data_IF_361265871201
#
_entry.id   IF_361265871201
#
_cell.length_a   1.000
_cell.length_b   1.000
_cell.length_c   1.000
_cell.angle_alpha   90.00
_cell.angle_beta   90.00
_cell.angle_gamma   90.00
#
_symmetry.space_group_name_H-M   'P 1'
#
loop_
_entity.id
_entity.type
_entity.pdbx_description
1 polymer ?
#
# COMPACT_ATOMS: atom_id res chain seq x y z
N UNK A 1 -24.83 -27.13 -11.15
CA UNK A 1 -24.40 -26.46 -9.64
C UNK A 1 -25.63 -25.47 -9.48
N UNK A 2 -26.69 -25.47 -9.20
CA UNK A 2 -27.60 -23.99 -8.87
C UNK A 2 -26.59 -23.87 -7.16
N UNK A 3 -25.62 -22.81 -7.42
CA UNK A 3 -25.56 -22.16 -6.23
C UNK A 3 -26.62 -20.99 -5.52
N UNK A 4 -26.98 -21.42 -4.30
CA UNK A 4 -28.30 -20.68 -3.57
C UNK A 4 -27.81 -19.12 -3.73
N UNK A 5 -28.59 -18.69 -4.73
CA UNK A 5 -28.75 -16.57 -5.18
C UNK A 5 -28.36 -16.33 -3.64
N UNK A 6 -28.95 -16.17 -2.58
CA UNK A 6 -28.89 -16.00 -0.96
C UNK A 6 -27.28 -16.26 -0.37
N UNK A 7 -26.75 -16.38 -0.45
CA UNK A 7 -25.44 -16.50 0.16
C UNK A 7 -24.26 -15.81 -0.50
N UNK A 8 -24.49 -14.46 0.97
CA UNK A 8 -23.15 -13.40 0.67
C UNK A 8 -22.02 -13.96 0.39
N UNK A 9 -21.63 -14.84 1.42
CA UNK A 9 -20.23 -15.85 1.33
C UNK A 9 -19.80 -16.18 -0.11
N UNK A 10 -20.61 -16.83 -1.43
CA UNK A 10 -20.45 -17.71 -2.27
C UNK A 10 -19.81 -16.28 -3.39
N UNK A 11 -20.98 -15.37 -3.60
CA UNK A 11 -20.57 -14.11 -3.90
C UNK A 11 -19.35 -13.36 -3.44
N UNK A 12 -18.83 -13.59 -2.24
CA UNK A 12 -17.53 -13.01 -1.82
C UNK A 12 -16.58 -13.55 -1.98
N UNK A 13 -16.80 -15.41 -2.11
CA UNK A 13 -15.87 -16.36 -2.56
C UNK A 13 -15.38 -16.11 -3.87
N UNK A 14 -16.30 -16.33 -5.10
CA UNK A 14 -16.45 -15.94 -6.23
C UNK A 14 -15.62 -14.45 -6.52
N UNK A 15 -16.13 -13.26 -5.87
CA UNK A 15 -14.92 -12.09 -5.67
C UNK A 15 -13.40 -11.89 -5.71
N UNK A 16 -13.20 -12.97 -4.64
CA UNK A 16 -11.58 -13.23 -4.17
C UNK A 16 -11.08 -13.93 -5.54
N UNK A 17 -11.72 -14.97 -6.02
CA UNK A 17 -11.31 -15.75 -6.98
C UNK A 17 -10.87 -14.75 -8.26
N UNK A 18 -11.70 -13.69 -8.99
CA UNK A 18 -11.42 -12.89 -9.51
C UNK A 18 -10.54 -12.15 -9.49
N UNK A 19 -10.74 -11.77 -8.36
CA UNK A 19 -9.52 -10.73 -7.35
C UNK A 19 -8.16 -11.31 -8.01
N UNK A 20 -7.67 -12.56 -7.65
CA UNK A 20 -6.30 -13.74 -7.74
C UNK A 20 -6.22 -13.91 -9.58
N UNK A 21 -7.25 -13.57 -10.14
CA UNK A 21 -7.52 -13.62 -11.45
C UNK A 21 -6.92 -12.63 -12.14
N UNK A 22 -7.12 -11.41 -11.61
CA UNK A 22 -6.89 -10.31 -12.14
C UNK A 22 -8.18 -9.48 -12.75
N UNK A 23 -9.24 -10.37 -12.56
CA UNK A 23 -10.44 -9.67 -13.51
C UNK A 23 -11.28 -8.95 -12.14
N UNK A 24 -10.75 -7.74 -12.07
CA UNK A 24 -11.13 -6.82 -10.98
C UNK A 24 -12.77 -6.18 -11.30
N UNK A 25 -13.57 -6.04 -12.20
CA UNK A 25 -14.48 -5.66 -12.88
C UNK A 25 -15.30 -6.91 -12.50
N UNK A 26 -14.95 -8.06 -12.76
CA UNK A 26 -15.54 -9.15 -12.49
C UNK A 26 -15.78 -9.32 -11.28
N UNK A 27 -14.69 -9.32 -10.02
CA UNK A 27 -14.18 -8.81 -8.60
C UNK A 27 -15.51 -8.06 -7.96
N UNK A 28 -15.60 -6.68 -8.67
CA UNK A 28 -16.39 -5.84 -8.03
C UNK A 28 -17.45 -5.50 -7.90
N UNK A 29 -18.14 -6.61 -8.89
CA UNK A 29 -19.82 -6.89 -9.59
C UNK A 29 -20.06 -7.74 -8.37
N UNK A 30 -18.93 -9.17 -7.91
CA UNK A 30 -19.27 -10.01 -6.93
C UNK A 30 -19.46 -9.72 -5.79
N UNK A 31 -18.63 -8.09 -4.92
CA UNK A 31 -18.67 -7.68 -3.78
C UNK A 31 -20.04 -6.99 -3.74
N UNK A 32 -20.19 -6.31 -5.03
CA UNK A 32 -21.67 -5.66 -4.77
C UNK A 32 -22.47 -6.71 -4.24
N UNK A 33 -22.30 -7.93 -5.17
CA UNK A 33 -23.85 -8.91 -5.04
C UNK A 33 -23.40 -9.22 -3.37
N UNK A 34 -22.04 -9.40 -3.11
CA UNK A 34 -22.48 -9.81 -1.24
C UNK A 34 -23.07 -9.11 -0.71
N UNK A 35 -22.17 -7.63 -1.12
CA UNK A 35 -22.87 -6.33 0.18
C UNK A 35 -24.41 -5.86 -0.53
N UNK A 36 -25.12 -5.78 -1.49
CA UNK A 36 -26.35 -6.47 -1.79
C UNK A 36 -27.51 -7.57 -0.86
N UNK A 37 -26.63 -8.51 -0.59
CA UNK A 37 -27.69 -9.40 0.02
C UNK A 37 -27.04 -9.20 1.71
N UNK A 38 -25.61 -8.98 2.07
CA UNK A 38 -25.08 -8.65 3.70
C UNK A 38 -24.33 -6.95 3.29
N UNK A 39 -25.12 -6.18 4.04
CA UNK A 39 -24.71 -4.72 4.06
C UNK A 39 -23.70 -4.37 4.85
N UNK A 40 -23.54 -5.38 6.04
CA UNK A 40 -22.24 -5.18 7.10
C UNK A 40 -21.39 -6.20 6.84
N UNK A 41 -21.18 -6.46 5.99
CA UNK A 41 -20.19 -8.09 5.49
C UNK A 41 -18.69 -6.62 5.02
N UNK A 42 -18.10 -6.48 6.71
CA UNK A 42 -16.61 -5.98 6.35
C UNK A 42 -15.65 -6.38 5.49
N UNK A 43 -15.07 -7.56 5.32
CA UNK A 43 -13.88 -8.16 4.83
C UNK A 43 -14.78 -8.05 2.96
N UNK A 44 -16.16 -7.87 2.80
CA UNK A 44 -15.99 -7.71 1.83
C UNK A 44 -15.83 -6.10 0.99
N UNK A 45 -16.48 -5.22 2.01
CA UNK A 45 -16.07 -3.66 1.70
C UNK A 45 -14.63 -3.75 1.43
N UNK A 46 -13.68 -4.11 2.40
CA UNK A 46 -12.64 -3.88 2.50
C UNK A 46 -12.05 -4.91 0.69
N UNK A 47 -12.57 -5.46 0.76
CA UNK A 47 -11.72 -6.00 -0.29
C UNK A 47 -12.34 -5.10 -1.48
N UNK A 48 -13.74 -4.70 -1.69
CA UNK A 48 -14.46 -4.12 -2.61
C UNK A 48 -13.30 -3.13 -2.95
N UNK A 49 -12.86 -1.93 -1.76
CA UNK A 49 -12.37 -1.04 -1.66
C UNK A 49 -10.87 -1.47 -2.55
N UNK A 50 -10.38 -2.59 -2.19
CA UNK A 50 -9.04 -2.84 -3.03
C UNK A 50 -8.88 -3.11 -4.87
N UNK A 51 -10.30 -3.46 -4.90
CA UNK A 51 -10.75 -4.02 -6.10
C UNK A 51 -10.64 -2.51 -6.76
N UNK A 52 -11.54 -1.70 -6.23
CA UNK A 52 -12.11 -0.42 -6.90
C UNK A 52 -10.40 0.51 -7.15
N UNK A 53 -9.66 0.08 -5.56
CA UNK A 53 -8.53 1.06 -6.24
C UNK A 53 -7.93 0.69 -7.32
N UNK A 54 -7.52 -1.03 -7.59
CA UNK A 54 -7.05 -1.56 -8.56
C UNK A 54 -7.26 -0.79 -9.81
N UNK A 55 -8.75 -1.11 -10.35
CA UNK A 55 -9.39 -0.11 -11.61
C UNK A 55 -9.45 1.30 -11.54
N UNK A 56 -8.39 1.93 -10.81
CA UNK A 56 -8.37 3.52 -10.97
C UNK A 56 -9.50 3.95 -10.44
N UNK A 57 -10.11 3.95 -9.30
CA UNK A 57 -11.70 4.48 -8.18
C UNK A 57 -11.02 4.49 -7.16
N UNK A 58 -9.76 5.57 -7.27
CA UNK A 58 -9.48 5.38 -5.24
C UNK A 58 -10.84 6.42 -4.55
N UNK A 59 -12.12 7.08 -4.96
CA UNK A 59 -12.71 7.98 -4.12
C UNK A 59 -14.06 6.94 -3.45
N UNK A 60 -14.31 6.07 -4.66
CA UNK A 60 -14.88 5.15 -4.34
C UNK A 60 -14.25 3.87 -3.46
N UNK A 61 -13.31 3.58 -3.62
CA UNK A 61 -11.90 2.74 -3.18
C UNK A 61 -12.05 3.92 -1.28
N UNK A 62 -12.17 4.86 -0.92
CA UNK A 62 -12.20 5.07 0.48
C UNK A 62 -13.08 5.04 0.84
N UNK A 63 -14.41 5.20 0.09
CA UNK A 63 -15.59 5.37 0.99
C UNK A 63 -15.99 3.86 0.85
N UNK A 64 -15.56 2.73 0.42
CA UNK A 64 -15.33 1.16 0.41
C UNK A 64 -15.26 0.88 1.70
N UNK A 65 -13.39 1.54 2.17
CA UNK A 65 -12.83 1.05 3.20
C UNK A 65 -13.19 2.03 4.73
N UNK A 66 -13.55 3.31 4.49
CA UNK A 66 -14.53 3.74 5.51
C UNK A 66 -15.91 3.20 5.95
N UNK A 67 -16.41 2.79 4.81
CA UNK A 67 -17.94 1.67 5.51
C UNK A 67 -16.92 0.32 6.33
N UNK A 68 -15.67 -0.76 5.82
CA UNK A 68 -15.67 -1.63 6.39
C UNK A 68 -15.20 -0.87 8.14
N UNK A 69 -14.59 0.71 7.96
CA UNK A 69 -13.98 0.71 9.05
C UNK A 69 -15.26 1.28 10.62
N UNK A 70 -16.28 1.71 9.80
CA UNK A 70 -17.54 2.19 10.71
C UNK A 70 -18.35 0.80 11.38
N UNK A 71 -17.94 -0.26 10.42
CA UNK A 71 -18.46 -1.56 10.78
C UNK A 71 -17.21 -2.12 12.05
N UNK A 72 -16.33 -2.06 11.66
CA UNK A 72 -14.90 -2.29 12.29
C UNK A 72 -13.67 -1.19 12.82
N UNK A 73 -13.46 -1.01 13.81
CA UNK A 73 -12.71 0.40 13.55
C UNK A 73 -11.39 -0.23 13.92
N UNK A 74 -11.76 -1.04 14.46
CA UNK A 74 -10.27 -2.10 14.93
C UNK A 74 -9.39 -3.09 13.49
N UNK A 75 -9.77 -2.58 12.51
CA UNK A 75 -9.42 -2.98 11.22
C UNK A 75 -8.28 -2.45 10.84
N UNK A 76 -6.83 -3.44 11.24
CA UNK A 76 -5.60 -2.54 10.83
C UNK A 76 -5.49 -2.49 9.19
N UNK A 77 -5.92 -3.27 8.43
CA UNK A 77 -5.51 -4.19 7.11
C UNK A 77 -6.38 -2.58 6.38
N UNK A 78 -7.41 -2.30 6.95
CA UNK A 78 -8.66 -1.42 5.98
C UNK A 78 -8.24 -0.36 6.15
N UNK A 79 -7.50 0.31 7.79
CA UNK A 79 -6.92 1.92 7.93
C UNK A 79 -5.61 1.50 6.92
N UNK A 80 -4.87 0.36 6.46
CA UNK A 80 -3.70 0.72 5.95
C UNK A 80 -3.62 0.79 4.53
N UNK A 81 -4.68 0.34 3.82
CA UNK A 81 -5.48 0.42 2.44
C UNK A 81 -5.95 2.00 2.21
N UNK A 82 -7.03 2.08 3.33
CA UNK A 82 -7.26 3.51 3.25
C UNK A 82 -6.38 4.57 3.30
N UNK A 83 -5.35 4.46 3.77
CA UNK A 83 -4.56 5.59 3.81
C UNK A 83 -3.59 5.40 2.07
N UNK A 84 -3.46 3.85 1.69
CA UNK A 84 -3.10 4.11 0.24
C UNK A 84 -4.19 5.03 -0.96
N UNK A 85 -5.30 4.70 -0.51
CA UNK A 85 -6.29 4.87 -1.42
C UNK A 85 -6.09 7.24 -1.46
N UNK A 86 -6.05 7.11 0.13
CA UNK A 86 -5.79 8.83 0.34
C UNK A 86 -4.60 9.14 -0.15
N UNK A 87 -3.58 8.36 -0.35
CA UNK A 87 -1.76 8.84 -0.98
C UNK A 87 -2.60 9.04 -2.49
N UNK A 88 -2.74 8.54 -2.99
CA UNK A 88 -3.07 8.47 -4.73
C UNK A 88 -4.35 9.64 -4.99
N UNK A 89 -4.94 10.07 -3.98
CA UNK A 89 -5.90 11.19 -3.78
C UNK A 89 -4.58 12.66 -3.86
N UNK A 90 -3.48 12.51 -3.15
CA UNK A 90 -3.01 13.50 -2.88
C UNK A 90 -3.43 13.96 -1.39
N UNK A 91 -4.13 12.90 -0.45
CA UNK A 91 -4.69 13.48 0.73
C UNK A 91 -3.42 13.12 1.99
N UNK A 92 -2.45 13.58 1.51
CA UNK A 92 -1.21 12.86 2.22
C UNK A 92 -1.21 13.05 4.13
N UNK A 93 -1.66 14.03 4.83
CA UNK A 93 -2.12 14.29 6.02
C UNK A 93 -2.97 13.10 6.25
N UNK A 94 -4.03 13.05 6.08
CA UNK A 94 -4.97 11.75 5.82
C UNK A 94 -4.75 10.66 6.12
N UNK A 95 -4.05 9.82 4.94
CA UNK A 95 -3.08 8.88 4.40
C UNK A 95 -1.98 8.59 5.61
N UNK A 96 -1.37 9.52 6.35
CA UNK A 96 -0.54 9.37 7.07
C UNK A 96 -1.16 9.07 8.30
N UNK A 97 -2.14 9.76 8.68
CA UNK A 97 -2.93 9.15 9.57
C UNK A 97 -3.91 7.77 9.63
N UNK A 98 -4.16 7.82 8.66
CA UNK A 98 -4.54 6.41 8.45
C UNK A 98 -3.56 5.07 8.96
N UNK A 99 -2.47 5.31 8.17
CA UNK A 99 -1.03 4.67 8.28
C UNK A 99 -0.90 4.19 9.83
N UNK A 100 -0.39 5.28 10.37
CA UNK A 100 -0.61 5.60 11.94
C UNK A 100 -1.57 4.62 12.66
N UNK A 101 -3.00 5.02 12.26
CA UNK A 101 -4.16 3.96 12.79
C UNK A 101 -3.66 2.44 12.49
N UNK A 102 -3.45 2.67 11.24
CA UNK A 102 -2.98 0.87 11.23
C UNK A 102 -1.96 0.07 12.22
N UNK A 103 -0.99 1.19 12.60
CA UNK A 103 0.09 1.09 13.11
C UNK A 103 0.24 0.96 14.94
N UNK A 104 -0.99 1.61 15.31
CA UNK A 104 -1.59 1.54 16.73
C UNK A 104 -2.13 0.48 16.61
N UNK A 105 -2.66 -0.30 15.84
CA UNK A 105 -3.23 -1.57 16.04
C UNK A 105 -2.70 -3.25 15.80
N UNK A 106 -1.60 -2.88 14.53
CA UNK A 106 -0.78 -3.82 14.59
C UNK A 106 0.39 -3.33 14.37
N UNK A 107 1.93 -3.01 15.50
CA UNK A 107 2.80 -2.53 14.91
C UNK A 107 4.03 -3.02 14.37
N UNK A 108 3.94 -4.11 14.50
CA UNK A 108 4.58 -4.83 13.07
C UNK A 108 4.16 -5.26 11.81
N UNK A 109 3.20 -4.37 11.52
CA UNK A 109 2.73 -4.35 9.87
C UNK A 109 4.29 -3.50 9.15
N UNK A 110 4.61 -4.10 8.30
CA UNK A 110 5.67 -3.53 7.39
C UNK A 110 5.26 -2.38 6.41
N UNK A 111 4.33 -3.17 5.71
CA UNK A 111 3.62 -2.72 4.52
C UNK A 111 3.17 -0.93 4.95
N UNK A 112 2.57 -0.97 6.58
CA UNK A 112 2.27 0.34 6.95
C UNK A 112 3.08 1.34 6.92
N UNK A 113 4.17 0.84 7.94
CA UNK A 113 5.70 2.01 8.21
C UNK A 113 5.99 2.14 6.52
N UNK A 114 5.62 0.88 5.63
CA UNK A 114 6.37 1.84 4.42
C UNK A 114 5.71 2.55 3.91
N UNK A 115 4.16 2.59 3.90
CA UNK A 115 3.29 3.39 3.41
C UNK A 115 2.92 5.04 3.74
N UNK A 116 3.51 4.74 5.44
CA UNK A 116 3.15 5.64 6.25
C UNK A 116 4.96 6.66 5.64
N UNK A 117 5.73 5.97 5.18
CA UNK A 117 6.84 6.76 4.75
C UNK A 117 7.04 7.28 3.65
N UNK A 118 6.28 6.69 2.47
CA UNK A 118 5.67 7.97 1.50
C UNK A 118 4.82 8.94 1.56
N UNK A 119 3.82 8.52 2.36
CA UNK A 119 3.21 9.86 2.35
C UNK A 119 3.92 10.79 2.98
N UNK A 120 4.80 10.54 4.28
CA UNK A 120 5.65 11.79 4.75
C UNK A 120 6.56 12.29 4.04
N UNK A 121 7.55 11.04 3.37
CA UNK A 121 8.90 11.87 2.13
C UNK A 121 7.77 12.41 0.96
N UNK A 122 6.67 12.52 0.82
CA UNK A 122 5.89 13.30 -0.33
C UNK A 122 5.17 14.83 0.44
N UNK A 123 5.28 14.79 1.95
CA UNK A 123 4.95 15.81 2.89
C UNK A 123 6.17 16.60 3.14
N UNK A 124 7.41 16.19 2.37
CA UNK A 124 8.71 16.62 3.12
C UNK A 124 9.55 16.33 4.41
N UNK A 125 8.59 15.37 5.48
CA UNK A 125 9.27 15.05 6.62
C UNK A 125 10.35 13.93 6.03
N UNK A 126 11.67 14.04 5.65
CA UNK A 126 12.48 13.15 5.47
C UNK A 126 13.04 12.42 6.58
N UNK A 127 12.81 13.29 7.55
CA UNK A 127 13.65 12.31 8.85
C UNK A 127 12.28 11.08 9.25
N UNK A 128 11.07 11.50 9.04
CA UNK A 128 10.19 10.59 9.56
C UNK A 128 9.88 9.50 8.88
N UNK A 129 9.99 9.81 7.66
CA UNK A 129 10.08 8.80 6.20
C UNK A 129 11.15 7.83 6.43
N UNK A 130 12.21 8.39 6.82
CA UNK A 130 13.39 7.73 6.79
C UNK A 130 13.30 6.50 7.83
N UNK A 131 12.70 6.86 9.40
CA UNK A 131 12.69 6.36 10.36
C UNK A 131 11.04 5.34 10.03
N UNK A 132 10.51 5.71 9.62
CA UNK A 132 9.69 4.47 9.02
C UNK A 132 10.17 3.54 7.98
N UNK A 133 10.73 4.07 7.38
CA UNK A 133 11.35 3.09 6.05
C UNK A 133 12.31 1.93 6.85
N UNK A 134 12.85 2.48 7.56
CA UNK A 134 14.07 1.52 8.54
C UNK A 134 12.56 0.56 9.41
N UNK A 135 12.28 0.87 9.98
CA UNK A 135 10.83 -0.10 10.94
C UNK A 135 10.49 -0.84 9.88
N UNK A 136 9.89 -0.40 8.63
CA UNK A 136 9.53 -1.05 7.88
C UNK A 136 10.20 -2.62 7.34
N UNK A 137 11.87 -1.98 7.16
CA UNK A 137 12.83 -2.95 6.46
C UNK A 137 13.38 -3.45 7.61
N UNK A 138 13.28 -3.07 9.14
CA UNK A 138 13.71 -4.19 10.22
C UNK A 138 12.55 -5.57 10.65
N UNK A 139 11.39 -5.78 10.02
CA UNK A 139 10.54 -6.09 10.27
C UNK A 139 10.69 -7.33 8.42
N UNK A 140 10.98 -6.40 7.32
CA UNK A 140 10.99 -7.44 6.01
C UNK A 140 12.24 -6.86 5.50
N UNK A 141 13.01 -7.29 5.79
CA UNK A 141 14.35 -6.90 5.26
C UNK A 141 14.90 -6.94 3.60
N UNK A 142 13.76 -8.06 3.23
CA UNK A 142 13.66 -7.90 1.36
C UNK A 142 13.14 -6.97 1.04
N UNK A 143 12.23 -6.07 1.50
CA UNK A 143 11.56 -5.32 1.18
C UNK A 143 12.52 -4.08 -0.14
N UNK A 144 12.31 -4.53 -1.45
CA UNK A 144 13.23 -4.01 -2.30
C UNK A 144 12.21 -2.28 -2.79
N UNK A 145 11.19 -1.83 -2.52
CA UNK A 145 11.04 -0.64 -2.54
C UNK A 145 11.06 0.20 -1.59
N UNK A 146 11.23 -0.47 -0.13
CA UNK A 146 11.49 0.50 1.10
C UNK A 146 13.00 0.51 1.36
N UNK A 147 13.73 -0.10 0.50
CA UNK A 147 15.28 0.27 0.28
C UNK A 147 15.51 0.86 -0.45
N UNK A 148 14.80 1.04 -2.31
CA UNK A 148 14.76 2.30 -2.41
C UNK A 148 14.22 3.88 -2.75
N UNK A 149 13.14 3.53 -1.83
CA UNK A 149 12.58 4.58 -1.42
C UNK A 149 13.71 5.43 -0.22
N UNK A 150 14.39 4.51 0.96
CA UNK A 150 15.14 4.91 1.77
C UNK A 150 16.18 5.60 1.35
N UNK A 151 16.64 5.18 -0.10
CA UNK A 151 17.92 5.75 -1.14
C UNK A 151 17.38 7.10 -0.99
N UNK A 152 16.27 7.27 -1.49
CA UNK A 152 16.20 8.54 -2.21
C UNK A 152 15.87 9.53 -1.07
N UNK A 153 15.81 8.94 -0.03
CA UNK A 153 15.51 10.17 1.32
C UNK A 153 16.93 10.11 1.85
N UNK A 154 17.65 9.32 2.06
CA UNK A 154 18.90 9.43 2.00
C UNK A 154 20.06 10.37 1.04
N UNK A 155 19.72 9.91 -0.43
CA UNK A 155 19.82 11.43 -1.34
C UNK A 155 19.46 12.48 -1.24
N UNK A 156 18.72 13.03 -0.69
CA UNK A 156 18.07 14.41 -0.18
C UNK A 156 18.63 15.05 0.62
N UNK A 157 18.99 14.02 1.62
CA UNK A 157 19.76 14.79 2.81
C UNK A 157 21.39 14.53 2.73
N UNK A 158 21.64 14.35 1.02
CA UNK A 158 23.17 14.49 0.92
C UNK A 158 24.22 13.52 1.34
N UNK A 159 23.34 12.56 1.84
CA UNK A 159 23.98 10.97 2.66
C UNK A 159 24.25 9.95 1.47
N UNK A 160 24.93 10.27 -0.18
CA UNK A 160 24.94 9.91 -0.97
C UNK A 160 25.22 8.35 -0.88
N UNK A 161 26.82 8.19 0.09
CA UNK A 161 27.34 6.90 0.10
C UNK A 161 26.04 6.02 0.31
N UNK A 162 25.22 6.30 1.73
CA UNK A 162 24.48 5.48 2.14
C UNK A 162 23.41 5.53 1.09
N UNK A 163 22.63 6.63 0.58
CA UNK A 163 21.82 6.25 -0.57
C UNK A 163 22.27 4.99 -2.02
N UNK A 164 23.32 5.40 -1.63
CA UNK A 164 23.89 4.28 -3.20
C UNK A 164 23.38 2.64 -2.60
N UNK A 165 24.09 2.29 -1.29
CA UNK A 165 23.89 0.98 -0.65
C UNK A 165 22.41 0.74 -0.88
N UNK A 166 21.97 1.59 -0.03
CA UNK A 166 20.02 0.89 -0.36
C UNK A 166 19.76 0.57 -1.62
N UNK A 167 19.91 1.70 -2.45
CA UNK A 167 19.39 1.10 -4.23
C UNK A 167 20.35 0.09 -4.71
N UNK A 168 21.43 0.00 -3.97
CA UNK A 168 22.04 -1.81 -4.69
C UNK A 168 21.51 -2.90 -3.73
N UNK A 169 20.99 -2.97 -2.56
CA UNK A 169 20.57 -3.71 -1.63
C UNK A 169 18.63 -4.05 -2.44
N UNK A 170 18.43 -2.84 -3.19
CA UNK A 170 17.45 -2.60 -3.28
C UNK A 170 17.10 -3.57 -5.39
N UNK A 171 18.24 -3.44 -5.67
CA UNK A 171 18.74 -3.86 -6.78
C UNK A 171 19.11 -5.76 -6.59
N UNK A 172 19.76 -5.60 -5.80
CA UNK A 172 19.86 -7.35 -4.75
C UNK A 172 18.54 -8.27 -4.88
N UNK A 173 17.53 -7.46 -4.29
CA UNK A 173 16.03 -8.23 -4.59
C UNK A 173 15.42 -8.14 -6.26
N UNK A 174 15.50 -7.09 -6.67
CA UNK A 174 15.02 -6.75 -7.86
C UNK A 174 15.89 -5.96 -8.92
N UNK A 175 16.32 -7.14 -9.88
CA UNK A 175 17.19 -6.47 -10.52
C UNK A 175 17.33 -6.05 -12.24
N UNK A 176 15.63 -5.73 -12.29
CA UNK A 176 15.25 -5.42 -13.39
C UNK A 176 14.79 -3.82 -13.61
N UNK A 177 14.96 -3.43 -12.49
CA UNK A 177 14.18 -2.41 -11.98
C UNK A 177 15.61 -1.36 -12.92
N UNK A 178 15.57 -0.62 -14.17
CA UNK A 178 16.27 0.35 -14.78
C UNK A 178 17.04 1.75 -14.67
N UNK A 179 15.12 1.79 -13.52
CA UNK A 179 15.00 3.06 -13.67
C UNK A 179 15.68 3.63 -11.80
N UNK A 180 15.89 2.47 -11.38
CA UNK A 180 16.66 2.65 -9.84
C UNK A 180 18.10 2.84 -10.27
N UNK A 181 18.74 1.93 -11.40
CA UNK A 181 19.77 1.87 -11.68
C UNK A 181 20.59 3.53 -12.23
N UNK A 182 19.09 4.38 -13.01
CA UNK A 182 19.68 5.19 -13.76
C UNK A 182 19.65 6.35 -12.38
N UNK A 183 18.45 6.44 -11.50
CA UNK A 183 18.53 7.14 -10.05
C UNK A 183 19.83 7.21 -9.56
N UNK A 184 20.34 5.47 -9.05
CA UNK A 184 21.77 5.86 -8.70
C UNK A 184 22.46 6.30 -9.25
N UNK A 185 22.90 6.37 -10.69
CA UNK A 185 23.90 7.38 -11.37
C UNK A 185 24.08 8.48 -10.70
N UNK A 186 22.55 9.02 -11.25
CA UNK A 186 22.55 10.26 -10.83
C UNK A 186 23.10 11.38 -9.34
N UNK A 187 23.18 10.38 -8.65
CA UNK A 187 23.32 10.75 -7.17
C UNK A 187 25.06 10.39 -7.32
N UNK A 188 25.51 9.69 -7.60
CA UNK A 188 26.87 9.71 -7.82
C UNK A 188 28.10 10.48 -8.64
N UNK A 189 28.77 11.30 -8.38
CA UNK A 189 29.78 11.97 -9.23
C UNK A 189 30.12 11.50 -10.38
N UNK A 190 30.33 12.12 -11.39
CA UNK A 190 30.42 11.32 -12.71
C UNK A 190 32.14 10.67 -12.58
N UNK A 191 32.32 9.09 -13.51
CA UNK A 191 33.30 8.96 -13.00
C UNK A 191 34.19 9.93 -13.77
N UNK A 192 35.45 10.23 -13.15
CA UNK A 192 36.73 11.08 -13.88
C UNK A 192 37.26 10.60 -15.07
N UNK A 193 37.49 10.56 -16.11
CA UNK A 193 38.17 10.41 -17.42
C UNK A 193 39.49 10.29 -16.85
#
# INVERSE_FOLDING_TARGET
>A
MDIRPDYAEAHFNVGNLFQELGKLDDATNSYRRALAIKPDFVEAHNNLGATLQGVGKPEDAVASYQKALDLKPDYAEAHNNLGVALHDLGKLEDAAASCQKALDLKPDYAEAHYNLGNALKEMGELDDAMASYQKALGLKPDYAEAHYNLGGVLGRQGNVDEAAKQIDLALSYEAEKDSWRINKALLLPPIPY
#
